data_IF_513086000532
#
_entry.id   IF_513086000532
#
_cell.length_a   1.000
_cell.length_b   1.000
_cell.length_c   1.000
_cell.angle_alpha   90.00
_cell.angle_beta   90.00
_cell.angle_gamma   90.00
#
_symmetry.space_group_name_H-M   'P 1'
#
loop_
_entity.id
_entity.type
_entity.pdbx_description
1 polymer ?
#
# COMPACT_ATOMS: atom_id res chain seq x y z
N UNK A 1 12.87 6.16 -1.10
CA UNK A 1 12.74 4.53 -0.94
C UNK A 1 13.13 3.55 -1.12
N UNK A 2 14.50 3.39 -1.97
CA UNK A 2 15.07 2.48 -2.66
C UNK A 2 15.76 1.63 -1.19
N UNK A 3 15.47 1.45 -0.72
CA UNK A 3 15.43 0.49 0.97
C UNK A 3 14.89 -0.79 0.53
N UNK A 4 14.32 -1.28 -0.69
CA UNK A 4 13.56 -2.48 -0.95
C UNK A 4 13.93 -2.68 -2.41
N UNK A 5 15.76 -3.23 -2.29
CA UNK A 5 15.90 -3.46 -4.04
C UNK A 5 14.99 -4.55 -4.42
N UNK A 6 14.91 -6.00 -3.77
CA UNK A 6 13.92 -6.78 -3.98
C UNK A 6 12.41 -6.61 -5.01
N UNK A 7 11.63 -5.75 -3.95
CA UNK A 7 10.44 -5.74 -4.55
C UNK A 7 10.85 -4.41 -5.73
N UNK A 8 11.29 -3.79 -5.64
CA UNK A 8 11.49 -2.62 -6.37
C UNK A 8 11.96 -3.57 -8.03
N UNK A 9 13.19 -4.16 -8.22
CA UNK A 9 12.98 -5.38 -8.91
C UNK A 9 12.04 -6.31 -9.80
N UNK A 10 11.12 -6.88 -8.94
CA UNK A 10 10.11 -7.14 -9.12
C UNK A 10 8.72 -6.73 -9.67
N UNK A 11 8.30 -5.37 -9.07
CA UNK A 11 7.85 -4.23 -9.93
C UNK A 11 8.18 -4.12 -11.50
N UNK A 12 9.31 -3.42 -11.14
CA UNK A 12 9.89 -3.09 -12.96
C UNK A 12 9.74 -3.73 -13.85
N UNK A 13 10.15 -5.64 -13.60
CA UNK A 13 10.09 -5.98 -14.28
C UNK A 13 8.53 -6.52 -14.78
N UNK A 14 7.42 -6.38 -13.60
CA UNK A 14 6.58 -6.86 -14.18
C UNK A 14 5.59 -5.88 -14.98
N UNK A 15 5.55 -4.18 -14.16
CA UNK A 15 4.88 -2.97 -14.25
C UNK A 15 5.78 -2.23 -15.12
N UNK A 16 7.19 -1.98 -15.45
CA UNK A 16 8.09 -0.99 -16.41
C UNK A 16 7.95 0.10 -15.06
N UNK A 17 7.60 0.03 -13.85
CA UNK A 17 7.90 0.96 -12.69
C UNK A 17 7.60 0.60 -11.69
N UNK A 18 8.22 1.19 -10.38
CA UNK A 18 8.35 1.10 -9.15
C UNK A 18 6.77 0.98 -8.66
N UNK A 19 5.75 0.19 -8.79
CA UNK A 19 4.23 0.50 -8.26
C UNK A 19 4.19 0.93 -6.95
N UNK A 20 5.21 -0.32 -5.98
CA UNK A 20 4.95 -0.33 -4.54
C UNK A 20 5.44 1.11 -3.83
N UNK A 21 6.44 1.27 -4.09
CA UNK A 21 6.64 2.77 -3.88
C UNK A 21 5.79 3.99 -4.13
N UNK A 22 5.14 4.01 -5.29
CA UNK A 22 3.98 5.54 -5.60
C UNK A 22 2.74 4.81 -4.80
N UNK A 23 2.96 3.29 -4.54
CA UNK A 23 1.25 3.18 -3.53
C UNK A 23 1.90 3.57 -1.89
N UNK A 24 2.66 3.09 -1.78
CA UNK A 24 3.50 4.16 -0.05
C UNK A 24 2.90 5.24 0.04
N UNK A 25 3.89 6.17 -0.92
CA UNK A 25 3.77 7.35 -0.79
C UNK A 25 2.44 7.75 -0.97
N UNK A 26 1.38 7.63 -1.87
CA UNK A 26 -0.10 7.68 -1.70
C UNK A 26 -0.57 7.48 -0.41
N UNK A 27 -0.04 6.70 0.11
CA UNK A 27 -0.77 6.42 1.50
C UNK A 27 -0.73 7.29 2.52
N UNK A 28 0.71 7.69 2.54
CA UNK A 28 1.22 8.74 3.14
C UNK A 28 0.93 10.07 3.56
N UNK A 29 0.37 10.16 1.86
CA UNK A 29 -0.50 11.42 1.96
C UNK A 29 -1.54 11.83 2.29
N UNK A 30 -2.35 10.36 1.90
CA UNK A 30 -3.95 10.25 2.80
C UNK A 30 -3.96 10.20 4.02
N UNK A 31 -2.75 9.97 4.82
CA UNK A 31 -2.46 9.68 6.21
C UNK A 31 -2.54 11.32 6.75
N UNK A 32 -1.62 12.08 5.93
CA UNK A 32 -1.51 13.86 5.87
C UNK A 32 -2.42 14.31 6.12
N UNK A 33 -3.35 14.38 4.89
CA UNK A 33 -4.61 14.75 4.69
C UNK A 33 -5.96 14.66 5.68
N UNK A 34 -6.04 13.10 6.25
CA UNK A 34 -6.75 13.05 6.96
C UNK A 34 -6.49 13.79 8.24
N UNK A 35 -5.14 13.60 8.84
CA UNK A 35 -4.35 14.90 9.70
C UNK A 35 -5.35 16.42 9.67
N UNK A 36 -4.38 16.75 8.66
CA UNK A 36 -5.11 18.20 8.08
C UNK A 36 -6.25 18.68 8.26
N UNK A 37 -7.08 17.21 7.97
CA UNK A 37 -8.62 17.64 8.07
C UNK A 37 -9.33 17.71 9.40
N UNK A 38 -8.70 16.54 10.06
CA UNK A 38 -9.64 16.18 11.29
C UNK A 38 -10.60 15.17 10.96
N UNK A 39 -10.18 14.48 9.40
CA UNK A 39 -11.05 13.74 9.53
C UNK A 39 -10.51 11.84 9.49
N UNK A 40 -11.21 10.98 9.85
CA UNK A 40 -10.38 9.41 10.24
C UNK A 40 -9.83 9.20 9.11
N UNK A 41 -8.49 8.47 9.16
CA UNK A 41 -8.25 7.80 7.79
C UNK A 41 -8.52 6.48 7.46
N UNK A 42 -8.55 6.60 6.45
CA UNK A 42 -9.16 5.39 5.66
C UNK A 42 -8.48 4.80 4.85
N UNK A 43 -7.97 3.21 4.84
CA UNK A 43 -7.39 2.87 3.54
C UNK A 43 -7.56 2.48 2.43
N UNK A 44 -6.79 2.71 1.57
CA UNK A 44 -6.83 2.56 0.22
C UNK A 44 -6.17 1.51 -0.53
N UNK A 45 -6.02 0.62 0.67
CA UNK A 45 -5.75 -0.94 0.29
C UNK A 45 -7.31 -1.76 -0.10
N UNK A 46 -6.67 -2.40 -0.72
CA UNK A 46 -7.83 -3.35 -1.74
C UNK A 46 -7.30 -4.70 -2.00
N UNK A 47 -8.17 -5.74 -1.22
CA UNK A 47 -9.08 -5.60 -0.05
C UNK A 47 -8.46 -5.14 1.04
N UNK A 48 -9.28 -4.72 2.19
CA UNK A 48 -8.87 -3.85 2.71
C UNK A 48 -7.69 -5.02 4.38
N UNK A 49 -6.92 -4.39 5.20
CA UNK A 49 -6.27 -5.32 6.11
C UNK A 49 -7.16 -5.83 6.91
N UNK A 50 -6.90 -7.90 7.14
CA UNK A 50 -7.34 -8.78 7.76
C UNK A 50 -8.90 -9.02 6.99
N UNK A 51 -9.25 -8.42 5.73
CA UNK A 51 -10.35 -9.17 4.94
C UNK A 51 -10.41 -10.24 5.13
N UNK A 52 -11.57 -11.21 5.00
CA UNK A 52 -11.91 -12.48 5.21
C UNK A 52 -11.34 -13.22 3.94
N UNK A 53 -11.70 -12.48 2.57
CA UNK A 53 -10.87 -13.34 1.52
C UNK A 53 -9.56 -13.44 1.30
N UNK A 54 -8.67 -12.68 2.31
CA UNK A 54 -7.67 -12.92 2.22
C UNK A 54 -7.09 -13.70 3.61
N UNK A 55 -7.71 -13.88 4.29
CA UNK A 55 -7.12 -14.64 5.67
C UNK A 55 -6.71 -16.11 4.88
N UNK A 56 -6.24 -17.10 6.24
CA UNK A 56 -5.78 -18.29 5.95
C UNK A 56 -7.10 -19.11 6.07
N UNK A 57 -6.85 -20.10 5.63
CA UNK A 57 -8.81 -20.81 5.14
C UNK A 57 -8.34 -21.65 7.29
N UNK A 58 -9.48 -21.65 7.40
CA UNK A 58 -9.69 -22.13 9.07
C UNK A 58 -8.86 -23.47 8.68
N UNK A 59 -7.90 -23.90 9.85
CA UNK A 59 -7.11 -25.55 9.51
C UNK A 59 -8.44 -26.34 10.22
#
# INVERSE_FOLDING_TARGET
>A
METFPIVKRKDEQKRGHYRTKDKILEIYDAMAEAMKTGQPYQTLLDPPPADPSVAHPLS
#
